data_IF_358890872513
#
_entry.id   IF_358890872513
#
_cell.length_a   1.000
_cell.length_b   1.000
_cell.length_c   1.000
_cell.angle_alpha   90.00
_cell.angle_beta   90.00
_cell.angle_gamma   90.00
#
_symmetry.space_group_name_H-M   'P 1'
#
loop_
_entity.id
_entity.type
_entity.pdbx_description
1 polymer ?
#
# COMPACT_ATOMS: atom_id res chain seq x y z
N UNK A 1 -14.89 -28.01 4.80
CA UNK A 1 -15.62 -27.22 3.09
C UNK A 1 -16.39 -25.87 3.62
N UNK A 2 -17.65 -26.12 4.25
CA UNK A 2 -18.35 -25.16 4.56
C UNK A 2 -17.77 -23.94 5.66
N UNK A 3 -16.89 -24.13 6.54
CA UNK A 3 -16.16 -23.35 6.92
C UNK A 3 -15.08 -22.44 6.17
N UNK A 4 -14.31 -23.12 5.09
CA UNK A 4 -13.67 -22.42 4.32
C UNK A 4 -14.47 -21.65 3.09
N UNK A 5 -15.55 -21.83 3.12
CA UNK A 5 -16.46 -20.91 2.43
C UNK A 5 -16.75 -19.68 2.63
N UNK A 6 -17.35 -19.50 3.86
CA UNK A 6 -17.45 -18.48 5.52
C UNK A 6 -16.65 -17.30 5.33
N UNK A 7 -15.23 -18.35 5.65
CA UNK A 7 -14.06 -17.56 5.79
C UNK A 7 -13.87 -16.49 4.36
N UNK A 8 -13.90 -17.25 3.38
CA UNK A 8 -13.11 -16.98 2.20
C UNK A 8 -14.50 -15.35 1.50
N UNK A 9 -16.06 -15.73 1.99
CA UNK A 9 -16.68 -15.24 1.56
C UNK A 9 -17.00 -13.28 2.16
N UNK A 10 -16.10 -13.38 3.73
CA UNK A 10 -16.42 -12.48 4.65
C UNK A 10 -15.20 -11.57 4.51
N UNK A 11 -13.90 -12.73 3.95
CA UNK A 11 -12.82 -11.53 3.47
C UNK A 11 -12.95 -10.91 2.32
N UNK A 12 -13.67 -11.51 1.39
CA UNK A 12 -14.29 -10.82 -0.08
C UNK A 12 -14.77 -9.72 0.41
N UNK A 13 -15.82 -10.21 1.67
CA UNK A 13 -16.82 -8.77 2.02
C UNK A 13 -16.26 -7.28 2.47
N UNK A 14 -14.98 -7.39 2.94
CA UNK A 14 -13.99 -7.24 3.82
C UNK A 14 -13.25 -6.04 2.54
N UNK A 15 -13.18 -6.76 1.70
CA UNK A 15 -12.33 -6.63 0.72
C UNK A 15 -13.18 -4.96 0.04
N UNK A 16 -14.58 -5.55 -0.38
CA UNK A 16 -15.33 -5.12 -1.42
C UNK A 16 -15.55 -3.50 -0.43
N UNK A 17 -15.70 -3.69 0.41
CA UNK A 17 -16.33 -2.41 1.79
C UNK A 17 -15.22 -1.68 1.50
N UNK A 18 -13.73 -2.11 1.50
CA UNK A 18 -12.49 -1.06 1.37
C UNK A 18 -12.47 -0.59 0.49
N UNK A 19 -12.62 -1.30 -1.05
CA UNK A 19 -13.15 -0.99 -2.58
C UNK A 19 -13.33 0.08 -2.56
N UNK A 20 -15.26 -0.24 -1.77
CA UNK A 20 -16.26 0.91 -1.85
C UNK A 20 -15.77 2.39 -1.16
N UNK A 21 -15.12 2.14 0.10
CA UNK A 21 -14.87 3.27 1.08
C UNK A 21 -14.05 4.45 0.18
N UNK A 22 -12.43 3.16 -0.52
CA UNK A 22 -11.49 4.69 -1.16
C UNK A 22 -11.68 4.60 -2.27
N UNK A 23 -12.88 4.18 -3.08
CA UNK A 23 -13.01 4.47 -4.67
C UNK A 23 -13.18 5.75 -5.05
N UNK A 24 -13.66 6.52 -4.41
CA UNK A 24 -14.25 8.00 -4.68
C UNK A 24 -12.97 8.90 -4.35
N UNK A 25 -12.20 8.38 -3.54
CA UNK A 25 -10.51 9.40 -3.00
C UNK A 25 -9.51 8.94 -4.31
N UNK A 26 -9.76 8.24 -4.89
CA UNK A 26 -8.59 7.72 -6.32
C UNK A 26 -8.46 8.75 -7.25
N UNK A 27 -9.46 9.59 -7.71
CA UNK A 27 -9.41 11.01 -8.50
C UNK A 27 -8.70 11.80 -7.86
N UNK A 28 -8.66 11.89 -6.83
CA UNK A 28 -8.82 13.56 -5.89
C UNK A 28 -6.77 13.65 -5.91
N UNK A 29 -6.98 14.53 -6.24
CA UNK A 29 -4.81 15.30 -6.18
C UNK A 29 -4.19 15.06 -5.18
N UNK A 30 -2.87 14.94 -5.27
CA UNK A 30 -2.23 15.18 -4.70
C UNK A 30 -2.18 16.68 -3.18
N UNK A 31 -1.96 15.88 -2.48
CA UNK A 31 -2.36 17.37 -1.14
C UNK A 31 -0.77 17.15 0.05
N UNK A 32 -0.81 18.40 0.99
CA UNK A 32 -0.12 18.40 1.64
C UNK A 32 1.38 17.75 2.11
N UNK A 33 0.99 16.60 2.68
CA UNK A 33 2.20 15.76 2.73
C UNK A 33 2.56 14.77 1.76
N UNK A 34 1.81 14.78 0.90
CA UNK A 34 2.05 14.27 -0.62
C UNK A 34 3.25 14.83 -1.27
N UNK A 35 3.43 15.97 -1.03
CA UNK A 35 4.62 16.97 -1.49
C UNK A 35 6.58 16.28 -1.30
N UNK A 36 6.62 16.39 0.29
CA UNK A 36 7.99 15.99 0.69
C UNK A 36 8.05 14.78 0.28
N UNK A 37 7.37 13.89 0.34
CA UNK A 37 6.92 12.48 0.14
C UNK A 37 7.44 11.63 -0.96
N UNK A 38 6.94 12.51 -1.98
CA UNK A 38 6.69 12.33 -3.76
C UNK A 38 7.30 13.51 -4.64
N UNK A 39 6.70 14.70 -4.93
CA UNK A 39 7.11 15.60 -6.09
C UNK A 39 9.08 16.49 -5.23
N UNK A 40 8.73 16.50 -4.29
CA UNK A 40 9.94 17.30 -3.44
C UNK A 40 11.01 15.99 -3.17
N UNK A 41 10.55 14.50 -2.81
CA UNK A 41 11.79 13.73 -2.68
C UNK A 41 11.91 12.83 -4.06
N UNK A 42 13.60 13.77 -4.41
CA UNK A 42 14.00 13.24 -5.70
C UNK A 42 14.43 11.72 -5.53
N UNK A 43 14.59 11.29 -4.34
CA UNK A 43 15.37 10.00 -3.79
C UNK A 43 14.52 8.80 -4.85
N UNK A 44 13.03 8.99 -4.91
CA UNK A 44 12.03 8.19 -5.22
C UNK A 44 11.04 8.49 -6.67
N UNK A 45 12.33 9.78 -7.40
CA UNK A 45 12.08 9.39 -8.91
C UNK A 45 12.93 9.01 -9.27
N UNK A 46 12.87 7.61 -9.95
CA UNK A 46 14.09 6.86 -10.71
C UNK A 46 13.51 6.16 -11.57
N UNK A 47 14.16 5.59 -12.32
CA UNK A 47 14.05 4.91 -13.32
C UNK A 47 14.49 3.22 -12.99
N UNK A 48 14.56 2.80 -11.56
CA UNK A 48 14.86 1.68 -11.66
C UNK A 48 15.96 0.71 -12.08
N UNK A 49 16.85 1.12 -12.32
CA UNK A 49 18.06 0.53 -13.21
C UNK A 49 19.45 0.10 -12.25
N UNK A 50 19.24 0.61 -11.44
CA UNK A 50 20.00 0.38 -10.23
C UNK A 50 19.77 -0.11 -8.95
N UNK A 51 20.13 -0.92 -8.42
CA UNK A 51 20.24 -1.53 -7.06
C UNK A 51 19.89 -0.43 -5.86
N UNK A 52 21.17 0.51 -6.31
CA UNK A 52 21.53 1.45 -5.19
C UNK A 52 20.44 2.75 -5.15
N UNK A 53 19.55 3.12 -6.74
CA UNK A 53 18.33 3.69 -6.50
C UNK A 53 17.28 3.44 -5.65
N UNK A 54 16.98 2.22 -5.50
CA UNK A 54 16.27 1.82 -4.70
C UNK A 54 16.13 1.50 -3.44
N UNK A 55 17.75 1.49 -2.95
CA UNK A 55 18.00 1.61 -1.16
C UNK A 55 18.10 3.03 -1.13
N UNK A 56 18.52 4.05 -2.04
CA UNK A 56 18.11 4.93 -1.37
C UNK A 56 17.40 5.66 -1.13
N UNK A 57 15.84 5.14 -2.45
CA UNK A 57 14.24 5.57 -2.57
C UNK A 57 14.06 4.94 -1.00
N UNK A 58 14.05 3.97 -0.43
CA UNK A 58 13.83 3.13 0.30
C UNK A 58 14.03 4.00 1.56
N UNK A 59 15.08 4.41 2.08
CA UNK A 59 15.85 4.70 3.39
C UNK A 59 15.93 6.71 3.05
N UNK A 60 14.79 7.12 2.03
CA UNK A 60 14.82 9.04 1.97
C UNK A 60 13.98 9.33 2.97
N UNK A 61 13.16 9.02 3.84
CA UNK A 61 12.29 9.54 4.28
C UNK A 61 12.94 10.02 5.60
N UNK A 62 12.27 11.33 6.38
CA UNK A 62 13.04 11.31 7.35
C UNK A 62 11.49 11.63 7.75
N UNK A 63 10.34 10.87 8.06
CA UNK A 63 8.79 10.97 8.42
C UNK A 63 9.24 9.38 9.75
N UNK A 64 9.38 9.59 10.76
CA UNK A 64 9.22 9.20 12.13
C UNK A 64 10.10 8.48 12.59
N UNK A 65 10.49 7.48 13.88
CA UNK A 65 11.96 6.91 14.13
C UNK A 65 12.28 6.00 13.22
N UNK A 66 11.64 5.07 12.39
CA UNK A 66 11.57 3.92 11.41
C UNK A 66 11.70 4.34 9.67
N UNK A 67 11.65 5.94 9.51
CA UNK A 67 11.92 6.42 8.17
C UNK A 67 11.12 5.51 7.09
N UNK A 68 9.78 5.21 7.36
CA UNK A 68 8.60 4.47 6.35
C UNK A 68 9.26 3.89 5.29
N UNK A 69 10.10 2.92 4.93
CA UNK A 69 11.13 1.77 4.23
C UNK A 69 9.82 1.78 3.08
N UNK A 70 9.00 1.09 3.22
CA UNK A 70 7.93 0.27 2.63
C UNK A 70 7.31 1.20 1.45
N UNK A 71 7.00 2.27 2.41
CA UNK A 71 6.05 3.22 1.40
C UNK A 71 7.06 4.24 0.22
N UNK A 72 8.60 4.59 0.80
CA UNK A 72 8.99 4.97 -0.01
C UNK A 72 9.48 4.40 -1.31
N UNK A 73 10.29 2.88 -0.56
CA UNK A 73 10.21 1.62 -1.67
C UNK A 73 8.88 1.47 -2.85
N UNK A 74 7.69 1.87 -2.21
CA UNK A 74 6.62 1.84 -3.24
C UNK A 74 6.12 2.71 -3.90
N UNK A 75 6.42 4.25 -3.60
CA UNK A 75 6.15 4.98 -4.70
C UNK A 75 7.53 5.35 -5.34
N UNK A 76 8.66 4.78 -4.97
CA UNK A 76 9.77 4.94 -6.02
C UNK A 76 9.50 3.38 -6.94
N UNK A 77 8.82 2.44 -6.70
CA UNK A 77 8.54 1.38 -7.61
C UNK A 77 6.91 2.31 -8.69
N UNK A 78 6.44 2.81 -8.31
CA UNK A 78 4.88 3.56 -9.13
C UNK A 78 5.78 4.35 -10.08
N UNK A 79 7.42 5.26 -9.75
CA UNK A 79 7.83 6.78 -10.80
C UNK A 79 8.49 5.12 -11.46
N UNK A 80 9.25 4.24 -11.33
CA UNK A 80 9.85 3.03 -12.04
C UNK A 80 9.26 2.66 -13.14
N UNK A 81 7.74 2.71 -12.83
CA UNK A 81 6.81 2.02 -13.61
C UNK A 81 6.14 2.72 -14.41
N UNK A 82 5.50 4.15 -13.93
CA UNK A 82 4.79 5.33 -15.15
C UNK A 82 5.85 6.29 -15.24
N UNK A 83 7.12 6.15 -15.15
CA UNK A 83 8.22 7.38 -15.10
C UNK A 83 7.83 8.41 -14.68
N UNK A 84 6.60 8.60 -13.70
CA UNK A 84 6.19 10.31 -13.28
C UNK A 84 4.97 10.11 -12.37
N UNK A 85 4.79 10.58 -11.10
CA UNK A 85 3.77 10.24 -10.43
C UNK A 85 2.28 11.01 -11.24
N UNK A 86 1.50 9.34 -10.91
CA UNK A 86 0.07 9.38 -11.45
C UNK A 86 -0.42 10.29 -9.75
N UNK A 87 -1.39 10.76 -9.13
CA UNK A 87 -2.10 10.66 -8.58
C UNK A 87 -2.94 9.16 -8.09
N UNK A 88 -3.83 8.86 -9.30
CA UNK A 88 -4.78 8.00 -9.40
C UNK A 88 -3.57 6.24 -9.50
N UNK A 89 -2.35 6.29 -9.93
CA UNK A 89 -1.56 5.02 -9.75
C UNK A 89 -1.09 5.07 -8.68
N UNK A 90 -0.52 5.86 -8.36
CA UNK A 90 -0.11 5.78 -6.53
C UNK A 90 -1.04 6.09 -5.69
N UNK A 91 -2.43 5.99 -5.66
CA UNK A 91 -3.84 5.72 -4.60
C UNK A 91 -4.21 4.22 -5.00
N UNK A 92 -4.18 3.84 -5.91
CA UNK A 92 -4.82 2.50 -6.90
C UNK A 92 -3.82 1.62 -5.90
N UNK A 93 -2.15 1.50 -6.36
CA UNK A 93 -1.32 0.63 -5.54
C UNK A 93 -1.20 0.71 -3.84
N UNK A 94 -1.74 1.87 -3.58
CA UNK A 94 -2.06 2.58 -1.82
C UNK A 94 -3.47 1.46 -1.34
N UNK A 95 -4.40 1.22 -2.29
CA UNK A 95 -5.82 0.85 -1.87
C UNK A 95 -5.10 -0.55 -2.05
N UNK A 96 -4.23 -1.29 -3.03
CA UNK A 96 -4.24 -2.35 -3.47
C UNK A 96 -3.31 -3.13 -1.99
N UNK A 97 -2.36 -2.48 -2.18
CA UNK A 97 -1.91 -2.87 -0.83
C UNK A 97 -2.64 -2.81 0.34
N UNK A 98 -3.35 -1.78 0.78
CA UNK A 98 -4.32 -1.79 2.01
C UNK A 98 -5.33 -2.86 2.04
N UNK A 99 -5.67 -3.44 0.69
CA UNK A 99 -6.89 -4.31 0.65
C UNK A 99 -5.92 -6.25 1.03
N UNK A 100 -4.84 -6.31 0.30
CA UNK A 100 -3.82 -7.30 1.18
C UNK A 100 -3.64 -7.37 2.35
N UNK A 101 -3.19 -6.26 3.27
CA UNK A 101 -2.87 -6.12 4.42
C UNK A 101 -3.91 -6.49 5.12
N UNK A 102 -5.18 -5.96 4.61
CA UNK A 102 -6.59 -6.15 5.39
C UNK A 102 -6.89 -7.73 5.26
N UNK A 103 -6.84 -8.26 3.87
CA UNK A 103 -7.16 -9.85 4.03
C UNK A 103 -6.25 -10.66 4.96
N UNK A 104 -5.17 -10.17 5.07
CA UNK A 104 -3.76 -10.98 5.70
C UNK A 104 -3.99 -10.93 7.28
N UNK A 105 -4.71 -9.53 7.57
CA UNK A 105 -4.97 -9.33 9.06
C UNK A 105 -6.00 -10.29 9.26
N UNK A 106 -6.96 -10.33 8.51
CA UNK A 106 -8.39 -11.01 8.95
C UNK A 106 -8.29 -12.69 9.17
N UNK A 107 -7.23 -13.02 7.86
CA UNK A 107 -7.03 -14.66 8.22
C UNK A 107 -6.34 -14.49 9.47
N UNK A 108 -5.12 -13.80 9.58
CA UNK A 108 -4.12 -13.83 11.04
C UNK A 108 -5.19 -13.60 12.16
N UNK A 109 -6.16 -13.24 12.52
CA UNK A 109 -7.05 -12.93 13.63
C UNK A 109 -8.19 -14.33 13.58
N UNK A 110 -8.49 -14.84 12.24
CA UNK A 110 -8.96 -15.58 11.98
C UNK A 110 -8.37 -17.39 12.82
N UNK A 111 -7.11 -16.80 12.28
CA UNK A 111 -6.46 -18.41 12.77
C UNK A 111 -6.31 -18.20 14.15
N UNK A 112 -5.67 -17.51 14.51
CA UNK A 112 -5.78 -16.99 16.00
C UNK A 112 -6.71 -17.56 16.66
N UNK A 113 -8.02 -16.81 16.54
CA UNK A 113 -9.34 -17.37 17.09
C UNK A 113 -9.49 -19.05 16.90
N UNK A 114 -9.35 -19.64 15.73
CA UNK A 114 -9.38 -20.96 15.55
C UNK A 114 -8.90 -21.34 16.15
N UNK A 115 -7.50 -21.53 16.95
CA UNK A 115 -6.37 -21.51 17.72
C UNK A 115 -6.61 -21.83 18.87
N UNK A 116 -7.48 -20.85 19.57
CA UNK A 116 -8.23 -20.44 20.75
C UNK A 116 -9.47 -21.56 21.14
N UNK A 117 -10.14 -22.13 19.77
CA UNK A 117 -11.66 -22.66 20.00
C UNK A 117 -12.33 -21.91 20.18
N UNK A 118 -12.30 -20.66 19.69
CA UNK A 118 -13.33 -19.72 19.26
C UNK A 118 -13.41 -19.47 18.23
#
# INVERSE_FOLDING_TARGET
>A
MVKSKGVAALAAFIALVGLLAYFPGLSGPLLFDDKPALTGNTLVQIDGTSFDEWRAAALSSSSGPLRRPVTMFTFAANHAVEGQFSSVGLKAVNLAVHLVIAALFYFLAFNVMDSLGV
#
